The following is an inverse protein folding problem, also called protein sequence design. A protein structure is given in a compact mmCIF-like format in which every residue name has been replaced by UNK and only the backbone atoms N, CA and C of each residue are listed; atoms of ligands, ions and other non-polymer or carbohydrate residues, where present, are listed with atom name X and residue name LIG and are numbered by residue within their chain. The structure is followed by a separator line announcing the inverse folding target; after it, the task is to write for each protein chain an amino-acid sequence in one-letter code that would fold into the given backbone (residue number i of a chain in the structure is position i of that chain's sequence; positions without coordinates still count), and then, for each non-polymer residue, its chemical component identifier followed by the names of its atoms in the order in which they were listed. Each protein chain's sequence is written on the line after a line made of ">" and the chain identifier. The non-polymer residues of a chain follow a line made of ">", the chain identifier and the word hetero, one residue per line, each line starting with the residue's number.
data_IF_326688958981
#
_entry.id   IF_326688958981
#
_cell.length_a   1.000
_cell.length_b   1.000
_cell.length_c   1.000
_cell.angle_alpha   90.00
_cell.angle_beta   90.00
_cell.angle_gamma   90.00
#
_symmetry.space_group_name_H-M   'P 1'
#
loop_
_entity.id
_entity.type
_entity.pdbx_description
1 polymer ?
#
# COMPACT_ATOMS: atom_id res chain seq x y z
N UNK A 1 -26.32 27.51 -6.57
CA UNK A 1 -26.86 25.70 -6.68
C UNK A 1 -24.92 24.75 -6.44
N UNK A 2 -23.98 26.18 -7.47
CA UNK A 2 -22.46 25.28 -7.41
C UNK A 2 -22.27 24.80 -6.13
N UNK A 3 -22.19 26.06 -5.00
CA UNK A 3 -21.47 25.53 -3.75
C UNK A 3 -21.88 24.01 -3.26
N UNK A 4 -23.24 23.87 -3.29
CA UNK A 4 -23.88 22.83 -3.02
C UNK A 4 -23.18 21.67 -3.84
N UNK A 5 -23.25 21.67 -4.64
CA UNK A 5 -22.59 20.78 -5.74
C UNK A 5 -20.97 19.98 -5.77
N UNK A 6 -19.83 21.25 -5.00
CA UNK A 6 -18.94 21.29 -4.91
C UNK A 6 -18.61 20.40 -3.46
N UNK A 7 -20.12 20.61 -2.61
CA UNK A 7 -20.15 20.07 -1.20
C UNK A 7 -20.17 18.20 -1.31
N UNK A 8 -21.03 18.09 -2.06
CA UNK A 8 -21.28 16.74 -2.95
C UNK A 8 -20.23 15.83 -3.35
N UNK A 9 -18.93 16.71 -4.49
CA UNK A 9 -17.83 16.22 -5.09
C UNK A 9 -16.84 15.62 -4.16
N UNK A 10 -16.77 16.59 -3.08
CA UNK A 10 -16.00 16.51 -1.47
C UNK A 10 -16.29 15.17 -0.89
N UNK A 11 -17.64 15.38 -0.72
CA UNK A 11 -18.22 13.81 0.12
C UNK A 11 -17.72 13.08 -0.98
N UNK A 12 -17.91 12.70 -2.28
CA UNK A 12 -17.61 11.26 -2.71
C UNK A 12 -16.03 10.75 -2.69
N UNK A 13 -15.70 12.26 -3.23
CA UNK A 13 -14.11 11.88 -3.11
C UNK A 13 -13.61 11.13 -1.59
N UNK A 14 -14.47 11.78 -0.48
CA UNK A 14 -14.18 10.98 0.52
C UNK A 14 -14.09 9.31 1.34
N UNK A 15 -15.57 9.43 0.48
CA UNK A 15 -15.99 7.96 0.35
C UNK A 15 -15.58 7.28 -0.50
N UNK A 16 -14.98 7.99 -1.78
CA UNK A 16 -13.82 6.84 -2.84
C UNK A 16 -12.50 6.57 -2.21
N UNK A 17 -12.03 7.53 -1.54
CA UNK A 17 -10.80 7.21 -0.92
C UNK A 17 -10.74 6.46 0.33
N UNK A 18 -11.98 6.29 1.35
CA UNK A 18 -12.26 5.21 2.25
C UNK A 18 -12.75 4.01 1.77
N UNK A 19 -12.84 4.14 0.17
CA UNK A 19 -13.28 3.01 -0.41
C UNK A 19 -12.22 2.13 -0.70
N UNK A 20 -11.29 2.87 -1.23
CA UNK A 20 -9.73 2.40 -1.35
C UNK A 20 -8.98 1.72 -0.44
N UNK A 21 -9.18 2.56 0.68
CA UNK A 21 -8.56 2.03 2.20
C UNK A 21 -8.64 0.61 2.48
N UNK A 22 -10.45 0.69 2.49
CA UNK A 22 -10.97 -0.94 2.98
C UNK A 22 -10.15 -1.69 2.14
N UNK A 23 -10.20 -1.87 0.72
CA UNK A 23 -9.87 -2.53 -0.03
C UNK A 23 -8.21 -2.74 -0.24
N UNK A 24 -7.71 -1.86 -0.34
CA UNK A 24 -6.22 -2.04 -0.35
C UNK A 24 -5.46 -2.61 0.94
N UNK A 25 -5.79 -1.67 2.14
CA UNK A 25 -5.54 -1.26 3.35
C UNK A 25 -5.65 -3.26 4.00
N UNK A 26 -5.38 -4.16 4.20
CA UNK A 26 -5.43 -5.12 5.11
C UNK A 26 -5.35 -5.03 6.32
N UNK A 27 -6.19 -4.21 6.88
CA UNK A 27 -5.86 -3.93 8.16
C UNK A 27 -7.02 -5.08 9.04
N UNK A 28 -6.72 -6.05 9.13
CA UNK A 28 -8.04 -7.36 9.73
C UNK A 28 -7.97 -6.90 11.35
N UNK A 29 -7.67 -6.30 12.12
CA UNK A 29 -8.34 -6.15 13.09
C UNK A 29 -7.60 -4.76 13.97
N UNK A 30 -8.62 -3.82 14.48
CA UNK A 30 -8.13 -2.75 15.45
C UNK A 30 -7.52 -3.07 16.43
N UNK A 31 -6.47 -3.14 16.78
CA UNK A 31 -5.90 -3.76 18.29
C UNK A 31 -6.36 -2.54 19.73
N UNK A 32 -6.38 -1.52 18.96
CA UNK A 32 -7.02 -0.68 20.19
C UNK A 32 -8.31 0.31 20.15
N UNK A 33 -8.90 0.95 21.18
CA UNK A 33 -10.38 1.21 20.92
C UNK A 33 -10.21 2.99 21.24
N UNK A 34 -8.83 3.40 21.52
CA UNK A 34 -8.44 4.88 21.84
C UNK A 34 -8.38 5.60 20.57
N UNK A 35 -9.04 6.75 20.16
CA UNK A 35 -9.06 7.22 19.26
C UNK A 35 -7.49 7.44 18.65
N UNK A 36 -6.95 7.63 18.89
CA UNK A 36 -5.44 7.72 19.32
C UNK A 36 -4.78 6.96 18.50
N UNK A 37 -5.02 5.64 18.98
CA UNK A 37 -4.90 4.10 18.78
C UNK A 37 -5.02 4.04 16.76
N UNK A 38 -6.50 3.98 17.01
CA UNK A 38 -7.17 3.86 15.67
C UNK A 38 -6.61 4.77 14.78
N UNK A 39 -6.35 6.27 14.89
CA UNK A 39 -5.66 6.79 14.00
C UNK A 39 -4.25 6.59 13.92
N UNK A 40 -2.82 5.98 14.95
CA UNK A 40 -2.16 5.91 14.66
C UNK A 40 -2.01 4.54 13.60
N UNK A 41 -3.28 3.50 13.99
CA UNK A 41 -3.17 2.13 12.87
C UNK A 41 -3.34 2.45 11.70
N UNK A 42 -4.35 3.49 11.25
CA UNK A 42 -4.29 4.11 9.67
C UNK A 42 -3.29 4.65 9.56
N UNK A 43 -2.67 5.68 10.02
CA UNK A 43 -1.51 6.19 9.49
C UNK A 43 -0.14 5.13 9.32
N UNK A 44 -0.09 4.15 10.18
CA UNK A 44 1.06 2.99 10.02
C UNK A 44 0.63 2.35 8.74
N UNK A 45 -0.45 1.70 8.56
CA UNK A 45 -1.28 1.27 7.54
C UNK A 45 -0.85 1.60 6.48
N UNK A 46 -1.32 2.69 6.02
CA UNK A 46 -1.53 3.97 5.09
C UNK A 46 0.40 4.20 4.35
N UNK A 47 1.16 4.56 5.38
CA UNK A 47 2.74 4.46 5.37
C UNK A 47 2.74 3.38 4.65
N UNK A 48 2.76 2.08 5.52
CA UNK A 48 3.07 0.64 4.61
C UNK A 48 2.75 0.50 3.33
N UNK A 49 1.52 0.94 2.99
CA UNK A 49 0.62 0.34 1.66
C UNK A 49 1.35 1.35 0.72
N UNK A 50 2.02 3.11 0.95
CA UNK A 50 2.92 3.73 0.09
C UNK A 50 3.83 2.92 -0.28
N UNK A 51 4.75 2.69 0.77
CA UNK A 51 6.13 1.71 0.72
C UNK A 51 6.18 0.90 0.09
N UNK A 52 5.16 -0.25 0.38
CA UNK A 52 4.83 -1.45 -0.26
C UNK A 52 5.22 -0.99 -1.99
N UNK A 53 3.99 -0.01 -2.60
CA UNK A 53 3.81 0.21 -3.81
C UNK A 53 5.15 0.63 -4.33
N UNK A 54 6.06 1.43 -3.90
CA UNK A 54 6.52 2.49 -4.35
C UNK A 54 7.67 1.60 -4.65
N UNK A 55 8.62 0.23 -3.69
CA UNK A 55 9.11 -0.93 -3.84
C UNK A 55 8.76 -2.07 -4.94
N UNK A 56 7.66 -1.97 -5.12
CA UNK A 56 6.78 -2.85 -5.77
C UNK A 56 7.16 -2.15 -7.61
N UNK A 57 6.58 -0.42 -7.69
CA UNK A 57 6.74 -0.22 -8.86
C UNK A 57 7.85 0.37 -9.33
N UNK A 58 9.25 0.50 -8.43
CA UNK A 58 10.71 0.64 -8.71
C UNK A 58 11.42 -0.82 -9.19
N UNK A 59 10.40 -1.74 -8.19
CA UNK A 59 11.40 -3.57 -8.55
C UNK A 59 10.72 -3.87 -9.92
N UNK A 60 9.59 -3.60 -10.23
CA UNK A 60 9.05 -4.29 -11.15
C UNK A 60 9.32 -3.72 -12.29
N UNK A 61 9.78 -2.62 -12.49
CA UNK A 61 10.49 -1.69 -14.05
C UNK A 61 12.34 -2.45 -13.64
N UNK A 62 12.70 -2.84 -12.73
CA UNK A 62 14.34 -2.76 -12.65
C UNK A 62 14.36 -5.04 -12.92
N UNK A 63 13.78 -5.38 -12.13
CA UNK A 63 13.74 -6.70 -12.12
C UNK A 63 13.49 -7.14 -13.59
N UNK A 64 14.21 -8.40 -14.10
CA UNK A 64 14.17 -8.98 -15.55
C UNK A 64 12.80 -9.20 -16.17
N UNK A 65 12.41 -9.16 -16.93
CA UNK A 65 10.80 -9.16 -17.45
C UNK A 65 10.51 -10.69 -17.20
N UNK A 66 10.99 -11.68 -17.06
CA UNK A 66 10.56 -12.73 -16.58
C UNK A 66 10.21 -13.36 -15.09
N UNK A 67 10.85 -12.72 -13.97
CA UNK A 67 10.22 -11.84 -12.61
C UNK A 67 9.17 -10.86 -12.55
N UNK A 68 8.88 -10.62 -13.65
CA UNK A 68 7.80 -9.14 -13.19
C UNK A 68 6.35 -9.87 -12.48
N UNK A 69 6.07 -8.94 -11.56
CA UNK A 69 4.67 -9.85 -10.84
C UNK A 69 3.75 -8.44 -11.11
N UNK A 70 2.29 -9.01 -10.66
CA UNK A 70 1.29 -8.04 -10.35
C UNK A 70 1.62 -7.65 -8.80
N UNK A 71 0.77 -6.35 -8.55
CA UNK A 71 1.07 -5.93 -7.01
C UNK A 71 0.52 -6.99 -6.41
N UNK A 72 -0.73 -7.89 -6.53
CA UNK A 72 -0.81 -8.48 -5.65
C UNK A 72 -0.18 -9.73 -5.21
N UNK A 73 0.31 -10.60 -6.51
CA UNK A 73 1.48 -11.63 -6.05
C UNK A 73 2.60 -10.99 -5.70
N UNK A 74 3.16 -9.71 -6.07
CA UNK A 74 4.24 -9.04 -5.10
C UNK A 74 3.68 -8.97 -3.58
N UNK A 75 3.16 -8.25 -3.24
CA UNK A 75 2.09 -8.30 -1.82
C UNK A 75 2.03 -9.85 -1.17
N UNK A 76 1.60 -10.59 -1.75
CA UNK A 76 1.71 -12.52 -1.46
C UNK A 76 2.89 -12.65 -0.85
N UNK A 77 3.38 -12.96 -1.92
CA UNK A 77 5.08 -13.32 -2.02
C UNK A 77 5.68 -12.55 -1.05
N UNK A 78 5.56 -11.36 -0.64
CA UNK A 78 6.60 -10.51 0.37
C UNK A 78 5.99 -11.11 1.87
N UNK A 79 4.61 -11.55 1.75
CA UNK A 79 3.87 -11.59 2.89
C UNK A 79 4.21 -12.73 3.82
N UNK A 80 4.66 -13.63 2.77
CA UNK A 80 4.78 -15.17 2.27
C UNK A 80 6.89 -15.44 2.77
N UNK A 81 7.53 -14.49 2.51
CA UNK A 81 8.92 -14.07 2.64
C UNK A 81 9.62 -15.19 1.26
N UNK A 82 8.92 -15.26 0.45
CA UNK A 82 8.71 -16.60 -0.73
C UNK A 82 9.00 -15.57 -2.03
N UNK A 83 9.71 -14.51 -2.19
CA UNK A 83 10.11 -13.58 -3.07
C UNK A 83 11.48 -14.47 -4.41
N UNK A 84 10.52 -13.98 -5.92
CA UNK A 84 12.02 -14.60 -6.77
C UNK A 84 13.50 -14.33 -6.45
N UNK A 85 14.07 -15.24 -6.83
CA UNK A 85 15.50 -14.78 -6.54
C UNK A 85 15.90 -13.04 -7.27
N UNK A 86 15.32 -12.59 -8.30
CA UNK A 86 15.61 -11.45 -9.07
C UNK A 86 15.03 -10.60 -7.70
N UNK A 87 14.32 -10.83 -7.52
CA UNK A 87 13.13 -9.40 -6.42
C UNK A 87 14.12 -9.48 -5.10
N UNK A 88 14.61 -10.72 -4.67
CA UNK A 88 15.34 -10.72 -3.64
C UNK A 88 17.06 -9.79 -3.73
N UNK A 89 17.67 -9.75 -5.13
CA UNK A 89 18.51 -9.43 -5.46
C UNK A 89 18.51 -7.72 -5.53
N UNK A 90 17.39 -7.68 -6.00
CA UNK A 90 16.68 -5.87 -6.30
C UNK A 90 16.50 -5.67 -5.21
N UNK A 91 16.08 -6.25 -4.20
CA UNK A 91 15.91 -6.01 -2.22
C UNK A 91 17.47 -5.70 -1.71
N UNK A 92 18.07 -6.25 -1.94
CA UNK A 92 19.42 -6.52 -1.57
C UNK A 92 20.00 -5.22 -2.05
N UNK A 93 20.02 -4.80 -3.17
CA UNK A 93 20.91 -3.57 -3.83
C UNK A 93 20.47 -2.61 -3.78
N UNK A 94 18.93 -2.41 -2.94
CA UNK A 94 18.68 -1.12 -3.49
C UNK A 94 18.02 -0.57 -1.83
N UNK A 95 17.56 -1.22 -0.82
CA UNK A 95 17.20 -0.96 -0.29
C UNK A 95 18.30 -1.23 1.39
N UNK A 96 19.42 -1.42 1.45
CA UNK A 96 20.90 -1.40 2.29
C UNK A 96 20.48 0.69 2.62
N UNK A 97 19.86 -0.04 3.76
CA UNK A 97 20.05 1.82 4.81
C UNK A 97 21.61 1.76 4.67
N UNK A 98 22.19 3.23 4.66
CA UNK A 98 23.84 2.93 5.34
C UNK A 98 23.91 2.60 6.61
#
# INVERSE_FOLDING_TARGET
>A
AERIAEIYRQRWQIEVFFRWIKQHLNVPTLFGRTPNAVYGQLYTALIVYVLLQFVYMQGNSQVHPSARLSFVEFDRLISFAALPPEWVVYLANHLTFP
#
